data_IF_922074168075
#
_entry.id   IF_922074168075
#
_cell.length_a   1.000
_cell.length_b   1.000
_cell.length_c   1.000
_cell.angle_alpha   90.00
_cell.angle_beta   90.00
_cell.angle_gamma   90.00
#
_symmetry.space_group_name_H-M   'P 1'
#
loop_
_entity.id
_entity.type
_entity.pdbx_description
1 polymer ?
#
# COMPACT_ATOMS: atom_id res chain seq x y z
N UNK A 1 -19.94 -47.41 17.00
CA UNK A 1 -19.92 -45.83 17.04
C UNK A 1 -18.76 -45.54 17.16
N UNK A 2 -18.37 -45.38 16.15
CA UNK A 2 -17.00 -44.88 15.88
C UNK A 2 -17.52 -43.07 15.41
N UNK A 3 -17.53 -42.27 16.40
CA UNK A 3 -16.95 -40.92 16.07
C UNK A 3 -16.04 -39.92 15.66
N UNK A 4 -16.07 -39.85 14.05
CA UNK A 4 -15.32 -39.28 13.04
C UNK A 4 -15.60 -37.74 13.62
N UNK A 5 -14.30 -37.56 14.39
CA UNK A 5 -13.74 -36.17 15.01
C UNK A 5 -13.90 -34.93 13.52
N UNK A 6 -14.54 -34.33 13.33
CA UNK A 6 -14.74 -33.46 12.41
C UNK A 6 -13.48 -32.61 12.95
N UNK A 7 -12.18 -32.25 12.02
CA UNK A 7 -11.41 -31.53 12.22
C UNK A 7 -11.76 -30.18 11.12
N UNK A 8 -12.47 -28.89 12.03
CA UNK A 8 -12.36 -28.18 11.21
C UNK A 8 -11.94 -27.36 9.94
N UNK A 9 -10.35 -27.73 10.17
CA UNK A 9 -9.69 -27.34 9.21
C UNK A 9 -9.42 -27.94 7.98
N UNK A 10 -10.09 -29.39 8.25
CA UNK A 10 -10.68 -29.81 7.00
C UNK A 10 -11.62 -29.79 6.61
N UNK A 11 -12.39 -29.36 7.43
CA UNK A 11 -13.68 -28.67 6.30
C UNK A 11 -13.42 -27.36 5.32
N UNK A 12 -13.05 -26.94 6.28
CA UNK A 12 -12.32 -25.43 5.23
C UNK A 12 -11.60 -25.45 3.72
N UNK A 13 -10.46 -26.49 3.86
CA UNK A 13 -9.63 -27.20 2.73
C UNK A 13 -10.57 -27.82 1.90
N UNK A 14 -11.47 -28.41 1.86
CA UNK A 14 -12.47 -29.23 0.60
C UNK A 14 -13.44 -28.09 0.35
N UNK A 15 -13.77 -27.21 1.21
CA UNK A 15 -14.61 -25.86 0.50
C UNK A 15 -13.76 -25.09 -0.48
N UNK A 16 -12.37 -24.75 -0.15
CA UNK A 16 -11.88 -24.21 -0.80
C UNK A 16 -10.24 -24.75 -1.26
N UNK A 17 -10.11 -25.77 -1.82
CA UNK A 17 -8.85 -25.99 -2.58
C UNK A 17 -7.80 -25.39 -2.69
N UNK A 18 -7.45 -24.31 -3.46
CA UNK A 18 -6.91 -23.05 -3.08
C UNK A 18 -5.63 -22.82 -2.03
N UNK A 19 -6.47 -23.16 -0.12
CA UNK A 19 -6.35 -22.68 0.48
C UNK A 19 -5.32 -24.16 0.73
N UNK A 20 -5.36 -25.05 0.73
CA UNK A 20 -4.41 -25.97 0.62
C UNK A 20 -3.01 -26.12 -0.13
N UNK A 21 -2.84 -25.35 -0.57
CA UNK A 21 -1.59 -24.72 -1.18
C UNK A 21 -0.41 -24.19 -0.34
N UNK A 22 0.40 -24.37 0.42
CA UNK A 22 1.13 -23.29 1.22
C UNK A 22 1.75 -22.26 0.27
N UNK A 23 2.24 -22.10 -0.85
CA UNK A 23 2.60 -20.64 -1.61
C UNK A 23 1.60 -19.98 -1.70
N UNK A 24 0.46 -20.48 -1.77
CA UNK A 24 -0.75 -19.53 -1.90
C UNK A 24 -1.07 -19.23 -0.79
N UNK A 25 -1.41 -19.93 0.38
CA UNK A 25 -1.19 -19.19 1.40
C UNK A 25 -0.41 -17.98 1.88
N UNK A 26 0.81 -18.48 2.03
CA UNK A 26 2.13 -16.89 1.71
C UNK A 26 1.82 -15.49 0.89
N UNK A 27 1.21 -15.86 -0.12
CA UNK A 27 0.58 -14.91 -1.01
C UNK A 27 -0.29 -14.30 -0.61
N UNK A 28 -1.34 -15.07 -0.12
CA UNK A 28 -3.01 -14.22 0.05
C UNK A 28 -2.63 -13.67 1.89
N UNK A 29 -1.89 -14.26 2.50
CA UNK A 29 -1.13 -13.22 3.71
C UNK A 29 -0.15 -12.23 3.30
N UNK A 30 0.22 -12.23 2.49
CA UNK A 30 1.49 -10.90 2.24
C UNK A 30 0.72 -9.94 1.31
N UNK A 31 -0.35 -9.86 0.56
CA UNK A 31 -1.27 -9.49 -0.26
C UNK A 31 -2.27 -8.68 0.70
N UNK A 32 -2.74 -9.35 1.94
CA UNK A 32 -3.53 -8.65 2.96
C UNK A 32 -2.36 -7.90 3.86
N UNK A 33 -1.50 -8.59 4.10
CA UNK A 33 -0.36 -7.81 4.78
C UNK A 33 -0.09 -6.41 3.89
N UNK A 34 0.39 -6.46 2.70
CA UNK A 34 0.34 -5.18 2.20
C UNK A 34 -0.89 -4.23 1.68
N UNK A 35 -1.82 -4.67 1.64
CA UNK A 35 -2.96 -3.88 1.82
C UNK A 35 -3.39 -2.90 2.79
N UNK A 36 -3.13 -4.48 3.80
CA UNK A 36 -3.41 -3.09 5.57
C UNK A 36 -2.19 -2.30 5.95
N UNK A 37 -0.79 -2.43 5.24
CA UNK A 37 -0.22 -1.62 5.75
C UNK A 37 -0.50 -0.15 4.48
N UNK A 38 -0.96 -0.21 3.34
CA UNK A 38 -1.12 0.94 2.37
C UNK A 38 -2.27 1.81 3.12
N UNK A 39 -3.62 0.93 3.72
CA UNK A 39 -4.12 1.78 4.55
C UNK A 39 -4.03 2.41 5.57
N UNK A 40 -3.56 1.60 6.61
CA UNK A 40 -2.93 2.35 7.70
C UNK A 40 -2.27 3.58 7.34
N UNK A 41 -1.10 3.71 5.96
CA UNK A 41 -0.38 4.44 6.04
C UNK A 41 -1.08 6.01 5.50
N UNK A 42 -2.11 5.67 4.47
CA UNK A 42 -2.95 6.67 4.33
C UNK A 42 -4.07 7.10 5.33
N UNK A 43 -4.85 6.78 6.42
CA UNK A 43 -5.13 6.91 7.76
C UNK A 43 -3.89 7.73 8.61
N UNK A 44 -2.78 7.33 8.34
CA UNK A 44 -1.58 7.93 9.05
C UNK A 44 -1.25 9.77 8.33
N UNK A 45 -1.08 9.53 7.38
CA UNK A 45 -1.37 10.79 6.36
C UNK A 45 -2.92 11.72 6.58
N UNK A 46 -3.49 11.14 6.60
CA UNK A 46 -4.35 11.40 6.95
C UNK A 46 -4.76 12.37 8.70
N UNK A 47 -4.26 11.71 9.02
CA UNK A 47 -4.21 12.04 10.70
C UNK A 47 -3.08 13.14 10.68
N UNK A 48 -2.20 12.99 10.36
CA UNK A 48 -1.28 13.76 10.40
C UNK A 48 -1.69 15.18 10.07
N UNK A 49 -2.22 15.23 8.24
CA UNK A 49 -2.49 16.73 7.85
C UNK A 49 -3.64 17.30 9.15
N UNK A 50 -4.79 16.34 9.31
CA UNK A 50 -5.72 17.09 10.14
C UNK A 50 -5.07 17.63 11.30
N UNK A 51 -4.30 16.68 11.86
CA UNK A 51 -3.94 17.44 13.42
C UNK A 51 -2.46 19.18 13.43
N UNK A 52 -1.90 18.72 11.90
CA UNK A 52 -1.19 20.53 11.32
C UNK A 52 -1.55 21.22 10.81
N UNK A 53 -3.32 21.14 10.41
CA UNK A 53 -4.05 22.18 9.94
C UNK A 53 -5.29 22.29 10.10
N UNK A 54 -5.79 21.66 11.35
CA UNK A 54 -7.04 21.41 11.84
C UNK A 54 -8.03 21.31 10.71
N UNK A 55 -8.01 21.67 9.29
CA UNK A 55 -9.27 21.83 8.22
C UNK A 55 -9.31 20.41 7.50
N UNK A 56 -10.52 20.06 7.31
CA UNK A 56 -11.04 18.85 6.25
C UNK A 56 -10.80 19.25 4.91
N UNK A 57 -10.93 20.52 4.52
CA UNK A 57 -10.24 20.90 3.82
C UNK A 57 -8.94 19.55 2.82
N UNK A 58 -7.80 20.31 3.94
CA UNK A 58 -6.60 19.95 3.57
C UNK A 58 -6.96 18.32 3.32
N UNK A 59 -7.72 17.52 3.84
CA UNK A 59 -7.67 16.36 3.84
C UNK A 59 -8.60 16.44 2.14
N UNK A 60 -9.33 17.23 2.19
CA UNK A 60 -9.84 16.71 0.69
C UNK A 60 -8.64 16.89 -0.95
N UNK A 61 -7.75 17.57 -0.36
CA UNK A 61 -6.62 18.28 -0.90
C UNK A 61 -5.37 17.02 -0.82
N UNK A 62 -5.06 16.17 0.42
CA UNK A 62 -4.56 14.94 0.43
C UNK A 62 -4.85 14.01 -0.58
N UNK A 63 -5.85 13.69 -0.57
CA UNK A 63 -6.76 12.85 -1.67
C UNK A 63 -6.95 13.03 -2.78
N UNK A 64 -7.19 14.45 -3.49
CA UNK A 64 -6.37 14.60 -4.52
C UNK A 64 -5.13 14.54 -5.08
N UNK A 65 -3.86 15.06 -3.79
CA UNK A 65 -2.55 15.21 -4.03
C UNK A 65 -2.15 13.17 -4.74
N UNK A 66 -2.52 12.47 -3.77
CA UNK A 66 -2.91 11.14 -3.72
C UNK A 66 -3.48 10.62 -4.96
N UNK A 67 -4.41 10.44 -5.47
CA UNK A 67 -5.47 10.21 -6.75
C UNK A 67 -4.60 10.56 -7.99
N UNK A 68 -4.42 12.26 -8.35
CA UNK A 68 -4.25 12.68 -9.46
C UNK A 68 -3.31 12.15 -10.11
N UNK A 69 -1.63 11.69 -9.51
CA UNK A 69 -0.97 10.93 -9.84
C UNK A 69 -1.24 9.79 -10.44
N UNK A 70 -1.89 8.89 -9.38
CA UNK A 70 -1.77 7.70 -9.63
C UNK A 70 -2.79 7.48 -11.18
N UNK A 71 -4.12 8.33 -11.60
CA UNK A 71 -4.83 8.18 -12.86
C UNK A 71 -3.60 8.20 -13.62
N UNK A 72 -3.29 9.52 -13.57
CA UNK A 72 -2.39 9.82 -15.17
C UNK A 72 -1.24 8.38 -14.86
N UNK A 73 -0.71 7.58 -14.21
CA UNK A 73 0.36 6.73 -14.14
C UNK A 73 -0.52 5.88 -14.17
N UNK A 74 -1.34 5.01 -14.06
CA UNK A 74 -2.60 3.95 -14.24
C UNK A 74 -2.91 3.80 -15.71
N UNK A 75 -3.34 5.62 -16.29
CA UNK A 75 -3.04 5.56 -17.85
C UNK A 75 -1.74 5.45 -18.92
N UNK A 76 -0.94 5.46 -18.51
CA UNK A 76 0.62 5.53 -18.91
C UNK A 76 1.22 4.71 -18.26
N UNK A 77 0.87 3.71 -17.55
CA UNK A 77 1.92 3.13 -16.93
C UNK A 77 2.02 1.45 -17.42
N UNK A 78 1.11 1.16 -18.50
CA UNK A 78 0.55 0.12 -19.26
C UNK A 78 2.10 -0.24 -20.46
N UNK A 79 2.64 1.29 -21.05
CA UNK A 79 3.88 1.29 -21.73
C UNK A 79 5.20 0.83 -21.14
N UNK A 80 5.20 1.65 -20.24
CA UNK A 80 6.53 1.34 -19.53
C UNK A 80 6.92 -0.17 -18.70
N UNK A 81 5.75 -0.53 -18.33
CA UNK A 81 5.76 -1.51 -17.49
C UNK A 81 6.22 -2.95 -18.07
N UNK A 82 5.94 -3.02 -19.50
CA UNK A 82 6.40 -3.96 -20.38
C UNK A 82 8.05 -3.48 -20.91
N UNK A 83 8.84 -2.84 -20.24
CA UNK A 83 9.76 -2.87 -20.61
C UNK A 83 11.08 -3.15 -19.49
N UNK A 84 10.82 -3.12 -18.39
CA UNK A 84 11.43 -3.49 -16.95
C UNK A 84 11.39 -4.72 -16.71
N UNK A 85 12.34 -5.51 -15.71
CA UNK A 85 12.09 -6.40 -14.86
C UNK A 85 11.17 -6.27 -13.94
N UNK A 86 10.06 -6.56 -13.65
CA UNK A 86 9.61 -6.50 -12.74
C UNK A 86 9.64 -6.75 -11.65
N UNK A 87 10.43 -7.41 -11.18
CA UNK A 87 11.37 -8.01 -9.87
C UNK A 87 11.98 -6.59 -9.33
N UNK A 88 13.00 -5.92 -10.22
CA UNK A 88 13.69 -4.57 -10.22
C UNK A 88 12.63 -3.52 -9.71
N UNK A 89 11.52 -3.39 -10.61
CA UNK A 89 10.20 -2.31 -9.90
C UNK A 89 10.20 -2.46 -8.60
N UNK A 90 10.09 -3.70 -8.55
CA UNK A 90 8.73 -3.86 -6.79
C UNK A 90 10.07 -3.88 -5.84
N UNK A 91 11.23 -4.19 -5.65
CA UNK A 91 12.05 -4.12 -4.93
C UNK A 91 12.29 -1.55 -4.94
N UNK A 92 13.11 -1.37 -6.09
CA UNK A 92 12.78 -0.09 -6.11
C UNK A 92 11.44 0.79 -5.41
N UNK A 93 10.81 0.58 -6.12
CA UNK A 93 9.26 1.28 -5.32
C UNK A 93 8.96 1.21 -4.01
N UNK A 94 9.35 -0.18 -3.40
CA UNK A 94 9.30 -0.65 -2.56
C UNK A 94 10.60 -0.16 -1.32
N UNK A 95 11.27 0.29 -1.82
CA UNK A 95 12.73 0.74 -0.68
C UNK A 95 12.25 2.10 -0.63
N UNK A 96 12.24 2.87 -2.00
CA UNK A 96 11.88 4.02 -2.19
C UNK A 96 10.60 4.87 -1.23
N UNK A 97 9.70 3.76 -1.34
CA UNK A 97 8.27 4.28 -0.34
C UNK A 97 8.42 4.31 1.39
N UNK A 98 9.51 3.25 1.39
CA UNK A 98 10.12 2.82 2.71
C UNK A 98 10.89 4.40 3.11
N UNK A 99 11.85 4.70 2.33
CA UNK A 99 12.88 5.74 2.57
C UNK A 99 11.73 6.80 2.68
N UNK A 100 10.91 7.49 2.09
CA UNK A 100 10.29 8.43 2.06
C UNK A 100 9.19 8.55 2.94
N UNK A 101 8.81 7.64 4.03
CA UNK A 101 7.79 7.38 5.21
C UNK A 101 8.90 7.28 6.09
N UNK A 102 10.16 6.87 6.44
CA UNK A 102 10.93 6.96 7.09
C UNK A 102 11.35 8.57 6.89
N UNK A 103 11.45 9.07 6.03
CA UNK A 103 11.85 10.93 6.29
C UNK A 103 10.83 11.69 6.72
N UNK A 104 9.55 11.37 6.18
CA UNK A 104 8.51 11.40 7.19
C UNK A 104 8.25 11.47 8.58
N UNK A 105 8.51 10.36 8.99
CA UNK A 105 8.39 10.04 10.72
C UNK A 105 9.54 10.86 10.89
N UNK A 106 10.60 11.37 10.63
CA UNK A 106 11.80 11.67 11.10
C UNK A 106 11.65 12.80 11.29
N UNK A 107 11.18 13.51 9.90
CA UNK A 107 10.40 15.28 10.23
C UNK A 107 9.62 15.63 10.84
N UNK A 108 8.49 14.60 11.59
CA UNK A 108 7.11 14.79 12.99
C UNK A 108 8.02 14.49 13.69
N UNK A 109 9.42 13.67 14.42
CA UNK A 109 9.92 13.45 15.57
C UNK A 109 10.64 14.85 15.91
N UNK A 110 11.05 15.38 14.44
CA UNK A 110 11.41 16.67 15.00
C UNK A 110 10.65 17.93 14.93
N UNK A 111 9.75 17.90 14.64
CA UNK A 111 8.78 19.06 14.90
C UNK A 111 8.49 20.04 13.92
N UNK A 112 9.54 19.21 12.67
CA UNK A 112 9.63 20.08 11.76
C UNK A 112 9.04 20.00 10.44
N UNK A 113 8.19 18.94 10.38
CA UNK A 113 6.90 18.38 9.64
C UNK A 113 5.78 19.69 9.19
N UNK A 114 5.66 20.07 8.12
CA UNK A 114 4.64 20.99 7.84
C UNK A 114 3.64 19.95 6.58
N UNK A 115 2.83 20.96 6.58
CA UNK A 115 1.59 19.99 5.72
C UNK A 115 2.06 19.62 3.87
N UNK A 116 2.75 20.68 3.97
CA UNK A 116 3.38 20.58 2.78
C UNK A 116 4.55 19.43 2.36
N UNK A 117 4.98 18.89 3.39
CA UNK A 117 5.55 17.99 3.61
C UNK A 117 4.66 16.60 2.95
N UNK A 118 3.61 16.44 3.78
CA UNK A 118 3.14 15.33 3.95
C UNK A 118 2.09 15.28 2.40
N UNK A 119 1.94 16.16 1.79
CA UNK A 119 0.99 16.42 0.52
C UNK A 119 2.76 16.22 -0.36
N UNK A 120 3.38 16.48 -0.64
CA UNK A 120 4.54 16.33 -1.35
C UNK A 120 4.86 14.50 -1.53
N UNK A 121 5.21 14.16 0.03
CA UNK A 121 5.42 12.83 -0.05
C UNK A 121 4.14 11.68 -0.17
N UNK A 122 2.96 12.08 -0.10
CA UNK A 122 1.74 11.52 -0.61
C UNK A 122 1.88 11.47 -1.98
N UNK A 123 1.82 12.75 -2.68
CA UNK A 123 1.87 12.65 -4.33
C UNK A 123 3.40 11.63 -4.21
N UNK A 124 4.49 11.79 -3.68
CA UNK A 124 5.58 11.06 -4.57
C UNK A 124 5.05 9.46 -4.22
N UNK A 125 5.02 8.73 -3.19
CA UNK A 125 4.39 7.45 -3.07
C UNK A 125 3.04 7.20 -3.74
N UNK A 126 2.17 7.88 -4.28
CA UNK A 126 1.00 7.78 -5.12
C UNK A 126 1.64 7.41 -6.71
N UNK A 127 3.15 8.37 -6.79
CA UNK A 127 3.64 7.99 -8.31
C UNK A 127 3.97 6.82 -8.38
N UNK A 128 4.68 6.40 -7.04
CA UNK A 128 5.87 4.92 -7.31
C UNK A 128 4.80 4.13 -6.75
N UNK A 129 3.19 4.01 -6.51
CA UNK A 129 2.53 3.03 -6.45
C UNK A 129 1.60 2.68 -7.92
N UNK A 130 1.66 4.37 -8.23
CA UNK A 130 1.00 3.84 -9.94
C UNK A 130 1.77 2.92 -10.69
N UNK A 131 3.01 2.82 -10.46
CA UNK A 131 3.77 1.91 -11.62
C UNK A 131 3.95 0.91 -10.58
N UNK A 132 3.59 0.30 -9.54
CA UNK A 132 3.35 -1.02 -9.05
C UNK A 132 2.18 -1.77 -9.54
N UNK A 133 1.22 -1.36 -9.48
CA UNK A 133 0.04 -1.68 -10.05
C UNK A 133 0.41 -2.58 -11.51
N UNK A 134 0.28 -1.93 -12.46
CA UNK A 134 0.43 -2.81 -13.95
C UNK A 134 1.75 -3.63 -13.96
N UNK A 135 2.71 -4.01 -12.94
CA UNK A 135 3.80 -4.85 -12.50
C UNK A 135 2.92 -6.09 -11.40
N UNK A 136 2.21 -6.10 -10.99
CA UNK A 136 1.49 -7.10 -10.34
C UNK A 136 0.39 -7.98 -11.10
#
# INVERSE_FOLDING_TARGET
MTGRSRNPGRAIVVRYPALGFPRFRRFWFASFASVGATQLVTLGQGWLIYELSGSAWQLGVLGAAASIPNILLTLLGGVIADRFDRRRILIATSSLTAVLLASLTFLDYTGLVTVWHVLTIAALISLITGLDWPAR
#
